data_IF_258670175367
#
_entry.id   IF_258670175367
#
_cell.length_a   1.000
_cell.length_b   1.000
_cell.length_c   1.000
_cell.angle_alpha   90.00
_cell.angle_beta   90.00
_cell.angle_gamma   90.00
#
_symmetry.space_group_name_H-M   'P 1'
#
loop_
_entity.id
_entity.type
_entity.pdbx_description
1 polymer ?
#
# COMPACT_ATOMS: atom_id res chain seq x y z
N UNK A 1 -6.54 -6.43 -47.34
CA UNK A 1 -5.23 -5.67 -46.51
C UNK A 1 -5.92 -5.10 -45.19
N UNK A 2 -5.83 -5.75 -44.12
CA UNK A 2 -6.53 -5.84 -42.99
C UNK A 2 -5.89 -4.41 -42.21
N UNK A 3 -6.80 -3.65 -41.70
CA UNK A 3 -7.23 -2.49 -41.31
C UNK A 3 -6.87 -2.49 -39.59
N UNK A 4 -6.17 -2.82 -38.75
CA UNK A 4 -5.67 -3.26 -37.51
C UNK A 4 -6.19 -1.72 -36.91
N UNK A 5 -6.71 -1.37 -36.02
CA UNK A 5 -7.21 -0.03 -35.44
C UNK A 5 -6.85 -0.62 -34.04
N UNK A 6 -6.04 -0.93 -33.61
CA UNK A 6 -5.36 -1.36 -32.37
C UNK A 6 -5.83 -0.39 -31.30
N UNK A 7 -7.61 -0.47 -30.65
CA UNK A 7 -7.94 0.04 -29.52
C UNK A 7 -7.21 0.47 -28.19
N UNK A 8 -6.96 1.88 -28.37
CA UNK A 8 -6.38 2.75 -26.97
C UNK A 8 -7.69 2.68 -26.51
N UNK A 9 -8.06 2.02 -25.17
CA UNK A 9 -8.65 1.80 -24.35
C UNK A 9 -7.94 1.88 -23.38
N UNK A 10 -7.20 1.99 -22.35
CA UNK A 10 -7.05 1.78 -20.95
C UNK A 10 -7.53 2.99 -20.34
N UNK A 11 -8.73 2.99 -19.43
CA UNK A 11 -9.37 3.57 -18.45
C UNK A 11 -8.68 3.81 -17.39
N UNK A 12 -7.59 5.01 -17.67
CA UNK A 12 -7.04 5.53 -16.77
C UNK A 12 -8.48 6.12 -15.65
N UNK A 13 -8.73 5.47 -14.60
CA UNK A 13 -8.72 5.76 -13.29
C UNK A 13 -8.97 5.16 -11.70
N UNK A 14 -7.88 4.67 -10.96
CA UNK A 14 -7.66 4.85 -9.34
C UNK A 14 -6.51 4.90 -8.88
N UNK A 15 -5.67 5.90 -8.72
CA UNK A 15 -4.84 6.36 -7.98
C UNK A 15 -5.42 6.17 -6.60
N UNK A 16 -6.14 5.05 -6.45
CA UNK A 16 -5.72 4.97 -4.74
C UNK A 16 -4.54 4.96 -4.31
N UNK A 17 -3.95 6.38 -4.40
CA UNK A 17 -2.39 6.34 -3.62
C UNK A 17 -2.20 5.80 -2.00
N UNK A 18 -3.08 5.10 -1.52
CA UNK A 18 -3.01 4.41 -0.47
C UNK A 18 -1.49 3.98 -0.10
N UNK A 19 -0.69 4.61 0.88
CA UNK A 19 0.58 4.23 1.10
C UNK A 19 0.58 2.69 1.65
N UNK A 20 1.89 2.53 0.60
CA UNK A 20 2.37 0.81 0.53
C UNK A 20 2.06 0.55 1.59
N UNK A 21 2.75 0.85 2.95
CA UNK A 21 2.90 0.42 4.22
C UNK A 21 1.83 0.22 4.48
N UNK A 22 0.77 1.02 4.71
CA UNK A 22 -0.64 1.12 5.25
C UNK A 22 -1.54 0.00 4.60
N UNK A 23 -1.41 0.02 3.18
CA UNK A 23 -1.78 -1.61 2.62
C UNK A 23 -1.74 -2.14 3.17
N UNK A 24 -0.13 -2.41 3.69
CA UNK A 24 0.81 -4.20 3.60
C UNK A 24 -0.39 -4.53 5.19
N UNK A 25 -1.01 -3.57 5.83
CA UNK A 25 -1.20 -3.93 7.28
C UNK A 25 -2.55 -4.76 7.40
N UNK A 26 -3.62 -4.31 6.18
CA UNK A 26 -4.71 -5.26 5.76
C UNK A 26 -5.90 -4.63 6.65
N UNK A 27 -6.68 -4.86 7.19
CA UNK A 27 -7.78 -4.38 8.48
C UNK A 27 -7.77 -4.29 9.27
N UNK A 28 -8.06 -3.37 10.10
CA UNK A 28 -8.11 -2.47 11.49
C UNK A 28 -8.48 -3.28 12.28
N UNK A 29 -7.51 -4.26 13.62
CA UNK A 29 -7.97 -4.74 14.54
C UNK A 29 -7.83 -6.39 14.08
N UNK A 30 -6.76 -6.59 13.36
CA UNK A 30 -6.35 -7.80 12.61
C UNK A 30 -4.87 -8.32 13.77
N UNK A 31 -3.93 -7.09 13.81
CA UNK A 31 -2.80 -6.49 13.73
C UNK A 31 -2.76 -5.63 15.43
N UNK A 32 -2.09 -6.44 16.42
CA UNK A 32 -1.34 -5.26 17.22
C UNK A 32 -0.56 -4.68 16.45
N UNK A 33 0.34 -3.92 17.37
CA UNK A 33 1.00 -2.69 16.79
C UNK A 33 2.59 -3.09 16.63
N UNK A 34 2.87 -4.36 17.46
CA UNK A 34 4.17 -4.85 17.57
C UNK A 34 3.90 -6.05 16.31
N UNK A 35 2.97 -6.36 15.93
CA UNK A 35 2.71 -7.12 14.62
C UNK A 35 2.86 -6.46 13.63
N UNK A 36 1.92 -5.57 13.41
CA UNK A 36 1.97 -4.38 12.14
C UNK A 36 3.68 -3.68 12.23
N UNK A 37 4.41 -3.29 13.18
CA UNK A 37 5.54 -2.82 13.25
C UNK A 37 6.78 -4.24 12.19
N UNK A 38 6.24 -5.59 12.99
CA UNK A 38 6.85 -6.39 12.53
C UNK A 38 6.98 -7.04 11.20
N UNK A 39 5.69 -6.73 10.41
CA UNK A 39 4.94 -7.12 8.93
C UNK A 39 6.03 -5.79 8.15
N UNK A 40 5.65 -4.75 8.68
CA UNK A 40 6.24 -3.58 8.46
C UNK A 40 8.17 -3.88 7.80
N UNK A 41 8.74 -3.96 9.26
CA UNK A 41 9.96 -4.44 8.90
C UNK A 41 10.93 -5.66 7.82
N UNK A 42 9.70 -6.17 7.89
CA UNK A 42 10.52 -7.40 6.67
C UNK A 42 10.32 -6.77 5.59
N UNK A 43 9.05 -6.06 5.29
CA UNK A 43 8.87 -5.85 4.03
C UNK A 43 9.48 -4.64 3.72
N UNK A 44 9.61 -3.32 4.58
CA UNK A 44 10.02 -2.63 4.00
C UNK A 44 11.55 -2.36 5.10
N UNK A 45 12.41 -3.41 4.89
CA UNK A 45 13.84 -3.14 5.95
C UNK A 45 14.22 -2.06 5.71
N UNK A 46 14.55 -1.15 4.52
CA UNK A 46 15.40 -0.12 4.14
C UNK A 46 14.85 1.37 4.59
N UNK A 47 13.44 1.07 4.54
CA UNK A 47 12.21 2.52 5.17
C UNK A 47 12.75 2.61 6.70
N UNK A 48 13.02 4.18 6.82
CA UNK A 48 13.49 4.25 8.09
C UNK A 48 11.97 3.95 9.25
N UNK A 49 13.14 4.04 10.52
CA UNK A 49 12.08 3.47 12.08
C UNK A 49 10.49 4.17 11.77
N UNK A 50 10.94 5.62 11.74
CA UNK A 50 9.87 6.58 11.58
C UNK A 50 8.74 6.52 11.43
N UNK A 51 9.26 6.56 9.60
CA UNK A 51 7.82 6.37 8.28
C UNK A 51 7.33 4.91 8.72
N UNK A 52 7.91 3.48 9.41
CA UNK A 52 7.02 2.98 9.39
C UNK A 52 6.27 2.81 10.63
N UNK A 53 6.43 3.66 11.91
CA UNK A 53 5.82 3.81 12.92
C UNK A 53 4.45 5.09 12.30
N UNK A 54 4.94 5.47 11.31
CA UNK A 54 3.75 6.41 10.95
C UNK A 54 2.63 6.23 10.07
N UNK A 55 3.10 4.80 9.06
CA UNK A 55 2.44 4.51 8.71
C UNK A 55 1.14 3.88 9.31
N UNK A 56 1.79 2.74 10.56
CA UNK A 56 0.89 2.34 11.25
C UNK A 56 -0.04 3.19 12.11
N UNK A 57 0.59 4.18 12.53
CA UNK A 57 -0.32 5.70 13.14
C UNK A 57 -1.48 6.02 12.06
N UNK A 58 -1.53 6.29 10.53
CA UNK A 58 -2.54 6.29 9.53
C UNK A 58 -2.95 4.76 9.58
N UNK A 59 -2.65 3.83 9.57
CA UNK A 59 -3.32 2.70 9.26
C UNK A 59 -4.51 2.66 10.72
N UNK A 60 -3.62 3.05 11.74
CA UNK A 60 -5.02 3.20 13.17
C UNK A 60 -5.46 4.76 13.24
N UNK A 61 -5.93 5.04 12.21
CA UNK A 61 -6.49 6.33 11.90
C UNK A 61 -7.79 5.62 11.39
N UNK A 62 -7.03 5.14 9.93
CA UNK A 62 -7.98 4.71 8.90
C UNK A 62 -9.02 5.90 8.12
#
# INVERSE_FOLDING_TARGET
>A
MQTLTRSVTEPARRSDTTDPMVASLGRRGELTDAEAFAVLRKRFPETALCERVAAIADWRRG
#
